data_IF_643996740677
#
_entry.id   IF_643996740677
#
_cell.length_a   1.000
_cell.length_b   1.000
_cell.length_c   1.000
_cell.angle_alpha   90.00
_cell.angle_beta   90.00
_cell.angle_gamma   90.00
#
_symmetry.space_group_name_H-M   'P 1'
#
loop_
_entity.id
_entity.type
_entity.pdbx_description
1 polymer ?
#
# COMPACT_ATOMS: atom_id res chain seq x y z
N UNK A 1 -3.71 -3.05 12.40
CA UNK A 1 -3.27 -1.73 13.73
C UNK A 1 -4.66 -0.83 13.09
N UNK A 2 -4.95 -0.28 14.18
CA UNK A 2 -5.69 1.08 14.02
C UNK A 2 -4.85 2.53 14.19
N UNK A 3 -5.09 3.21 13.20
CA UNK A 3 -4.06 4.57 13.01
C UNK A 3 -5.17 5.44 12.91
N UNK A 4 -4.87 6.66 13.30
CA UNK A 4 -5.96 7.47 14.02
C UNK A 4 -6.25 8.62 12.46
N UNK A 5 -5.20 8.76 11.79
CA UNK A 5 -5.48 8.95 10.14
C UNK A 5 -6.41 7.90 9.48
N UNK A 6 -5.87 6.90 8.85
CA UNK A 6 -6.60 5.56 8.20
C UNK A 6 -7.58 4.56 8.71
N UNK A 7 -7.60 4.99 9.95
CA UNK A 7 -8.62 3.96 10.48
C UNK A 7 -8.06 2.52 10.49
N UNK A 8 -8.14 1.06 10.32
CA UNK A 8 -7.75 -0.33 10.32
C UNK A 8 -6.65 -0.14 9.24
N UNK A 9 -5.58 -0.54 9.43
CA UNK A 9 -4.45 -0.66 8.77
C UNK A 9 -3.70 -2.19 8.49
N UNK A 10 -3.70 -3.19 7.70
CA UNK A 10 -3.64 -4.30 7.36
C UNK A 10 -1.96 -4.31 6.92
N UNK A 11 -1.27 -4.78 8.23
CA UNK A 11 0.20 -4.94 7.80
C UNK A 11 0.48 -5.95 7.36
N UNK A 12 1.41 -6.44 6.40
CA UNK A 12 2.07 -7.85 6.32
C UNK A 12 3.32 -7.38 5.35
N UNK A 13 4.63 -8.70 5.52
CA UNK A 13 6.03 -8.61 4.75
C UNK A 13 5.47 -9.06 3.84
N UNK A 14 4.63 -8.99 3.12
CA UNK A 14 4.76 -10.02 1.56
C UNK A 14 5.35 -8.84 0.79
N UNK A 15 6.83 -10.18 -0.16
CA UNK A 15 7.89 -9.36 -1.07
C UNK A 15 8.40 -10.41 -1.69
N UNK A 16 7.41 -11.14 -1.91
CA UNK A 16 7.72 -11.92 -3.35
C UNK A 16 6.41 -12.98 -3.31
N UNK A 17 6.36 -13.68 -4.71
CA UNK A 17 5.30 -14.25 -5.18
C UNK A 17 4.26 -15.07 -3.82
N UNK A 18 4.99 -15.99 -3.23
CA UNK A 18 4.35 -17.28 -2.20
C UNK A 18 3.77 -15.85 -1.51
N UNK A 19 4.38 -15.19 -0.59
CA UNK A 19 4.01 -14.26 0.34
C UNK A 19 2.62 -13.00 -0.42
N UNK A 20 2.84 -12.94 -1.41
CA UNK A 20 1.78 -11.91 -2.03
C UNK A 20 0.33 -12.73 -2.41
N UNK A 21 0.27 -13.75 -3.20
CA UNK A 21 -0.80 -14.79 -2.94
C UNK A 21 -1.50 -15.52 -1.70
N UNK A 22 -0.58 -14.94 -0.94
CA UNK A 22 -0.95 -15.48 0.87
C UNK A 22 -1.85 -14.29 1.49
N UNK A 23 -1.39 -12.98 1.07
CA UNK A 23 -1.79 -12.05 1.29
C UNK A 23 -2.92 -11.64 0.89
N UNK A 24 -2.88 -11.58 -1.26
CA UNK A 24 -4.22 -11.72 -1.68
C UNK A 24 -5.41 -12.18 -1.32
N UNK A 25 -5.08 -13.76 -0.90
CA UNK A 25 -6.17 -14.56 -0.58
C UNK A 25 -7.13 -14.17 0.74
N UNK A 26 -5.85 -13.69 1.68
CA UNK A 26 -5.99 -13.39 3.27
C UNK A 26 -6.91 -11.98 3.10
N UNK A 27 -6.97 -10.94 1.77
CA UNK A 27 -7.72 -9.90 1.65
C UNK A 27 -8.88 -10.23 0.95
N UNK A 28 -8.99 -11.18 0.03
CA UNK A 28 -9.89 -11.64 -0.78
C UNK A 28 -11.43 -12.61 0.66
N UNK A 29 -10.65 -13.31 1.28
CA UNK A 29 -11.66 -14.11 2.17
C UNK A 29 -12.04 -12.92 2.89
N UNK A 30 -11.21 -12.07 3.40
CA UNK A 30 -11.41 -10.43 4.67
C UNK A 30 -13.11 -9.90 3.59
N UNK A 31 -12.49 -9.68 2.65
CA UNK A 31 -13.85 -9.14 1.90
C UNK A 31 -15.38 -9.49 1.85
N UNK A 32 -15.32 -11.11 1.45
CA UNK A 32 -16.07 -12.04 1.80
C UNK A 32 -17.25 -12.19 2.63
N UNK A 33 -15.97 -12.16 4.16
CA UNK A 33 -16.48 -12.49 4.93
C UNK A 33 -16.95 -11.70 6.34
N UNK A 34 -16.09 -10.34 6.31
CA UNK A 34 -15.42 -9.71 7.61
C UNK A 34 -16.33 -7.89 7.15
N UNK A 35 -15.51 -7.65 5.44
CA UNK A 35 -16.09 -6.22 5.03
C UNK A 35 -17.39 -5.84 5.34
N UNK A 36 -18.39 -6.55 4.90
CA UNK A 36 -19.83 -6.23 5.26
C UNK A 36 -20.08 -5.94 6.63
N UNK A 37 -19.23 -6.70 7.79
CA UNK A 37 -19.43 -6.21 9.01
C UNK A 37 -18.82 -4.50 9.44
N UNK A 38 -17.51 -4.18 9.16
CA UNK A 38 -16.78 -3.94 9.52
C UNK A 38 -16.57 -2.23 8.48
N UNK A 39 -17.84 -2.42 7.53
CA UNK A 39 -17.95 -1.34 6.73
C UNK A 39 -16.74 -1.11 5.47
N UNK A 40 -15.93 -2.02 5.49
CA UNK A 40 -14.34 -1.68 4.69
C UNK A 40 -14.61 -2.00 3.09
N UNK A 41 -14.54 -1.47 2.11
CA UNK A 41 -14.63 -1.22 0.58
C UNK A 41 -13.64 -1.17 0.03
N UNK A 42 -13.47 -1.84 -1.48
CA UNK A 42 -12.82 -2.18 -2.86
C UNK A 42 -12.90 -0.84 -3.42
N UNK A 43 -12.39 0.06 -3.98
CA UNK A 43 -10.47 -0.02 -4.08
C UNK A 43 -9.96 -0.09 -2.94
N UNK A 44 -8.83 -0.99 -2.57
CA UNK A 44 -8.20 -1.10 -1.73
C UNK A 44 -6.85 0.30 -1.93
N UNK A 45 -6.42 0.58 -1.03
CA UNK A 45 -5.69 1.56 -0.67
C UNK A 45 -3.77 1.07 -0.24
N UNK A 46 -3.33 0.93 -1.14
CA UNK A 46 -1.72 0.40 -0.84
C UNK A 46 -0.90 1.15 -0.43
N UNK A 47 -0.22 0.84 0.37
CA UNK A 47 1.34 1.57 0.95
C UNK A 47 2.03 0.53 0.62
N UNK A 48 3.25 0.89 -0.25
CA UNK A 48 4.28 -0.20 -1.35
C UNK A 48 5.49 0.87 -1.12
N UNK A 49 6.12 -0.36 -0.50
CA UNK A 49 7.84 -0.06 -0.58
C UNK A 49 8.16 -1.67 -0.94
N UNK A 50 9.37 -1.60 -1.47
CA UNK A 50 10.01 -2.78 -1.49
C UNK A 50 11.74 -2.98 -2.05
N UNK A 51 12.27 -4.14 -1.37
CA UNK A 51 13.69 -4.49 -1.62
C UNK A 51 14.04 -4.54 -3.23
N UNK A 52 14.85 -3.24 -3.87
CA UNK A 52 15.63 -3.51 -4.93
C UNK A 52 16.11 -4.84 -5.24
N UNK A 53 15.65 -4.86 -6.73
CA UNK A 53 16.19 -6.19 -7.28
C UNK A 53 15.52 -7.52 -7.16
N UNK A 54 14.36 -7.61 -6.34
CA UNK A 54 13.18 -8.54 -6.43
C UNK A 54 11.96 -8.23 -7.14
N UNK A 55 11.80 -8.96 -8.10
CA UNK A 55 10.27 -9.43 -8.88
C UNK A 55 9.21 -8.70 -8.16
N UNK A 56 9.36 -7.28 -8.90
CA UNK A 56 8.45 -5.93 -8.33
C UNK A 56 7.28 -6.69 -9.67
N UNK A 57 7.42 -6.63 -10.61
CA UNK A 57 6.15 -7.31 -11.68
C UNK A 57 5.49 -8.67 -10.92
N UNK A 58 5.91 -9.19 -10.56
CA UNK A 58 5.15 -10.35 -10.60
C UNK A 58 4.34 -10.00 -8.98
N UNK A 59 5.17 -9.83 -8.10
CA UNK A 59 4.56 -8.97 -6.96
C UNK A 59 3.09 -8.36 -7.12
N UNK A 60 3.58 -7.35 -7.79
CA UNK A 60 2.16 -6.34 -8.07
C UNK A 60 0.98 -6.81 -8.99
N UNK A 61 1.69 -8.04 -9.75
CA UNK A 61 0.62 -8.38 -10.58
C UNK A 61 -0.09 -9.45 -9.92
N UNK A 62 -0.11 -9.97 -8.89
CA UNK A 62 -0.38 -10.63 -7.70
C UNK A 62 -1.76 -9.87 -6.69
N UNK A 63 -0.68 -8.67 -6.60
CA UNK A 63 -1.24 -7.83 -4.95
C UNK A 63 -2.74 -7.08 -5.49
N UNK A 64 -2.22 -6.11 -6.94
CA UNK A 64 -2.69 -4.62 -7.14
C UNK A 64 -3.71 -5.01 -8.51
N UNK A 65 -5.30 -4.63 -7.99
CA UNK A 65 -5.99 -4.90 -9.11
C UNK A 65 -5.89 -3.09 -10.11
N UNK A 66 -6.39 -3.40 -11.04
CA UNK A 66 -6.42 -1.34 -11.64
C UNK A 66 -7.17 -0.60 -11.23
N UNK A 67 -8.18 -0.78 -10.51
CA UNK A 67 -9.25 -0.05 -9.73
C UNK A 67 -8.46 0.26 -8.27
N UNK A 68 -7.62 -0.19 -7.80
CA UNK A 68 -6.51 -0.19 -6.77
C UNK A 68 -5.85 1.65 -6.86
N UNK A 69 -5.41 1.70 -5.47
CA UNK A 69 -4.34 2.79 -5.30
C UNK A 69 -3.01 2.57 -5.12
N UNK A 70 -2.07 2.69 -5.40
CA UNK A 70 -0.82 2.84 -4.83
C UNK A 70 -0.09 3.96 -4.45
N UNK A 71 0.54 3.89 -3.06
CA UNK A 71 1.02 4.73 -2.46
C UNK A 71 2.61 4.68 -2.14
N UNK A 72 3.44 4.60 -3.01
CA UNK A 72 4.38 3.88 -2.89
C UNK A 72 5.21 4.80 -1.57
N UNK A 73 6.36 4.13 -1.12
CA UNK A 73 7.20 5.31 -0.04
C UNK A 73 8.34 4.28 0.03
N UNK A 74 9.53 4.32 0.48
CA UNK A 74 10.64 3.84 0.60
C UNK A 74 10.39 3.30 2.36
N UNK A 75 11.68 2.25 2.37
CA UNK A 75 11.97 1.73 4.48
C UNK A 75 13.51 2.62 4.49
N UNK A 76 13.62 2.50 5.35
CA UNK A 76 14.67 3.16 6.21
C UNK A 76 15.65 2.26 6.21
N UNK A 77 17.00 2.52 5.48
CA UNK A 77 18.25 1.76 5.20
C UNK A 77 18.28 0.70 6.34
N UNK A 78 18.34 -0.47 6.39
CA UNK A 78 18.50 -1.26 7.96
C UNK A 78 19.94 -1.27 7.95
N UNK A 79 20.52 -0.69 9.23
CA UNK A 79 21.72 -0.96 10.19
C UNK A 79 22.40 -2.10 9.53
N UNK A 80 23.84 -2.17 9.00
CA UNK A 80 24.82 -3.09 9.34
C UNK A 80 24.64 -3.63 7.78
N UNK A 81 23.07 -3.25 6.88
CA UNK A 81 23.16 -4.15 5.46
C UNK A 81 23.24 -3.63 4.55
N UNK A 82 24.30 -2.78 4.29
CA UNK A 82 24.71 -1.73 3.05
C UNK A 82 24.49 -2.42 1.51
N UNK A 83 23.59 -3.77 1.74
CA UNK A 83 23.43 -4.10 0.18
C UNK A 83 21.93 -4.17 0.06
N UNK A 84 21.08 -3.77 0.95
CA UNK A 84 19.78 -3.82 0.77
C UNK A 84 19.44 -2.34 0.75
N UNK A 85 18.53 -1.90 -0.29
CA UNK A 85 18.26 -1.11 -1.03
C UNK A 85 16.27 -1.10 -1.02
N UNK A 86 16.01 0.28 -0.58
CA UNK A 86 14.67 0.15 -1.22
C UNK A 86 14.52 0.23 -2.44
N UNK A 87 13.58 0.02 -3.31
CA UNK A 87 13.18 0.96 -4.72
C UNK A 87 12.79 1.91 -4.62
N UNK A 88 12.92 3.12 -5.37
CA UNK A 88 12.74 4.40 -5.22
C UNK A 88 11.19 4.10 -5.85
N UNK A 89 10.51 4.82 -4.63
CA UNK A 89 9.23 5.22 -5.32
C UNK A 89 8.98 5.48 -6.51
N UNK A 90 9.25 6.38 -6.92
CA UNK A 90 9.10 6.57 -8.61
C UNK A 90 9.07 5.82 -9.25
N UNK A 91 10.46 4.59 -9.59
CA UNK A 91 9.83 3.83 -9.96
C UNK A 91 9.09 2.68 -10.26
N UNK A 92 8.41 2.86 -8.61
CA UNK A 92 7.30 1.74 -8.33
C UNK A 92 6.37 2.42 -9.15
N UNK A 93 5.81 3.69 -9.27
CA UNK A 93 4.77 4.70 -9.46
C UNK A 93 4.80 4.21 -11.10
N UNK A 94 5.97 4.83 -11.63
CA UNK A 94 6.33 4.75 -13.47
C UNK A 94 5.66 3.69 -13.82
N UNK A 95 6.33 2.28 -13.18
CA UNK A 95 5.93 1.21 -13.50
C UNK A 95 4.41 0.94 -13.24
N UNK A 96 4.17 1.38 -12.35
CA UNK A 96 2.35 1.27 -12.52
C UNK A 96 1.75 2.25 -13.35
N UNK A 97 2.04 3.41 -13.99
CA UNK A 97 1.71 4.32 -14.80
C UNK A 97 1.57 3.28 -15.90
N UNK A 98 3.28 2.82 -16.62
CA UNK A 98 3.00 2.14 -17.81
C UNK A 98 2.30 1.16 -17.63
N UNK A 99 2.02 0.47 -16.63
CA UNK A 99 1.55 -1.32 -16.81
C UNK A 99 -0.27 -0.72 -17.01
N UNK A 100 -0.61 0.51 -16.48
CA UNK A 100 -2.06 0.67 -16.67
C UNK A 100 -2.54 1.69 -17.76
N UNK A 101 -1.39 2.55 -18.48
CA UNK A 101 -1.40 3.47 -19.35
C UNK A 101 -2.73 3.53 -20.16
N UNK A 102 -3.21 2.15 -20.75
CA UNK A 102 -4.01 1.85 -21.73
C UNK A 102 -5.88 1.57 -20.71
N UNK A 103 -5.80 1.89 -19.79
CA UNK A 103 -6.73 1.34 -19.04
C UNK A 103 -7.16 2.97 -18.21
N UNK A 104 -6.57 3.92 -18.15
CA UNK A 104 -7.06 5.00 -17.27
C UNK A 104 -6.03 6.37 -18.46
N UNK A 105 -6.89 7.75 -18.15
CA UNK A 105 -6.28 8.65 -18.55
C UNK A 105 -4.89 8.96 -17.33
N UNK A 106 -4.57 10.32 -18.35
CA UNK A 106 -3.13 10.52 -17.14
C UNK A 106 -3.18 10.97 -15.98
N UNK A 107 -4.84 11.70 -15.57
CA UNK A 107 -4.98 12.14 -14.31
C UNK A 107 -5.50 10.80 -13.19
N UNK A 108 -6.45 10.38 -13.88
CA UNK A 108 -6.53 8.85 -13.09
C UNK A 108 -5.45 8.28 -12.63
N UNK A 109 -4.41 8.06 -13.37
CA UNK A 109 -3.05 7.01 -13.09
C UNK A 109 -2.64 8.03 -12.16
N UNK A 110 -2.35 9.48 -11.82
CA UNK A 110 -1.43 9.82 -11.36
C UNK A 110 -2.42 9.95 -9.68
N UNK A 111 -3.95 10.43 -9.96
CA UNK A 111 -4.40 10.13 -8.90
C UNK A 111 -4.13 8.87 -7.70
N UNK A 112 -4.52 7.47 -8.59
CA UNK A 112 -3.97 6.08 -8.22
C UNK A 112 -2.99 6.44 -8.12
N UNK A 113 -1.81 6.16 -8.94
CA UNK A 113 -0.59 6.27 -8.26
C UNK A 113 0.83 7.04 -7.74
N UNK A 114 0.70 7.21 -7.04
CA UNK A 114 1.28 8.08 -6.28
C UNK A 114 2.83 7.59 -5.31
N UNK A 115 4.03 8.50 -5.39
CA UNK A 115 5.18 8.63 -5.00
C UNK A 115 5.43 9.60 -3.65
N UNK A 116 6.08 9.06 -2.60
CA UNK A 116 6.00 10.29 -0.82
C UNK A 116 7.68 9.20 -0.54
N UNK A 117 8.05 10.81 -0.43
CA UNK A 117 9.63 10.19 0.45
C UNK A 117 8.95 9.60 1.72
N UNK A 118 8.09 9.32 2.62
CA UNK A 118 8.17 9.05 3.44
C UNK A 118 6.56 8.48 4.16
N UNK A 119 6.45 7.49 4.74
CA UNK A 119 4.85 6.93 4.83
C UNK A 119 4.26 7.60 5.20
N UNK A 120 4.79 8.70 6.58
CA UNK A 120 3.75 9.52 7.05
C UNK A 120 2.79 10.72 6.27
N UNK A 121 3.86 11.07 5.12
CA UNK A 121 2.86 11.63 4.24
C UNK A 121 1.89 11.12 3.37
N UNK A 122 2.43 9.98 2.65
CA UNK A 122 1.03 8.33 2.39
C UNK A 122 0.04 8.41 3.38
N UNK A 123 0.20 8.46 4.23
CA UNK A 123 -1.21 8.60 5.57
C UNK A 123 -1.84 9.62 5.83
N UNK A 124 -0.97 10.85 5.54
CA UNK A 124 -1.93 12.03 5.41
C UNK A 124 -2.50 12.39 4.48
N UNK A 125 -2.19 11.80 3.15
CA UNK A 125 -3.06 11.77 1.83
C UNK A 125 -4.61 10.80 1.97
N UNK A 126 -4.16 9.54 2.43
CA UNK A 126 -4.59 8.35 3.00
C UNK A 126 -6.03 9.01 3.56
N UNK A 127 -5.52 9.77 4.60
CA UNK A 127 -6.58 10.50 5.21
C UNK A 127 -8.00 11.46 5.00
N UNK A 128 -7.37 11.82 3.79
CA UNK A 128 -7.89 12.14 2.60
C UNK A 128 -9.49 11.53 1.92
N UNK A 129 -8.36 10.61 1.28
CA UNK A 129 -9.09 9.73 0.81
C UNK A 129 -10.49 9.06 1.49
N UNK A 130 -9.99 8.75 2.93
CA UNK A 130 -10.77 8.03 3.84
C UNK A 130 -12.39 8.97 4.23
N UNK A 131 -11.54 10.24 4.59
CA UNK A 131 -13.00 11.45 4.98
C UNK A 131 -13.83 11.36 3.87
N UNK A 132 -13.09 11.40 2.57
CA UNK A 132 -14.20 11.77 1.10
C UNK A 132 -15.18 10.51 1.23
N UNK A 133 -14.36 9.14 1.44
CA UNK A 133 -15.64 7.49 1.31
C UNK A 133 -16.84 7.42 2.44
N UNK A 134 -15.80 8.10 3.54
CA UNK A 134 -16.80 8.31 4.78
C UNK A 134 -18.15 8.79 4.45
N UNK A 135 -17.72 10.30 4.04
CA UNK A 135 -18.82 11.74 3.64
C UNK A 135 -19.77 11.38 2.46
N UNK A 136 -18.96 10.43 1.86
CA UNK A 136 -20.37 10.24 0.29
C UNK A 136 -20.84 8.78 0.70
N UNK A 137 -20.33 7.44 0.88
CA UNK A 137 -20.93 6.29 1.11
C UNK A 137 -20.74 5.88 2.20
N UNK A 138 -20.60 6.48 3.07
CA UNK A 138 -20.33 5.81 4.87
C UNK A 138 -19.86 4.48 4.65
N UNK A 139 -18.48 4.63 3.77
CA UNK A 139 -17.62 3.49 4.04
C UNK A 139 -16.34 3.95 4.05
N UNK A 140 -15.55 2.84 4.30
CA UNK A 140 -13.76 3.09 4.58
C UNK A 140 -13.37 2.35 3.69
N UNK A 141 -12.10 2.89 3.09
CA UNK A 141 -11.00 2.11 2.45
C UNK A 141 -10.37 1.33 3.47
N UNK A 142 -10.37 -0.13 2.48
CA UNK A 142 -9.09 -0.85 3.55
C UNK A 142 -7.86 -0.33 2.66
N UNK A 143 -6.79 0.10 3.84
CA UNK A 143 -5.12 0.23 3.82
C UNK A 143 -4.63 -0.74 4.03
N UNK A 144 -3.60 -1.16 2.97
CA UNK A 144 -2.87 -2.16 3.35
C UNK A 144 -1.61 -1.62 3.19
N UNK A 145 -0.44 -2.18 4.46
CA UNK A 145 0.73 -2.15 4.05
C UNK A 145 1.39 -3.12 3.74
N UNK A 146 2.60 -3.47 2.63
CA UNK A 146 3.08 -4.51 2.39
C UNK A 146 4.49 -4.06 1.10
N UNK A 147 4.79 -5.07 0.91
CA UNK A 147 6.30 -5.19 0.05
C UNK A 147 7.54 -5.39 0.71
N UNK A 148 7.79 -5.25 2.13
CA UNK A 148 8.65 -5.27 2.59
C UNK A 148 8.53 -5.25 4.30
N UNK A 149 9.22 -6.09 4.85
CA UNK A 149 9.37 -6.53 6.84
C UNK A 149 10.35 -5.54 6.87
N UNK A 150 10.89 -4.28 6.46
CA UNK A 150 11.53 -3.22 6.64
C UNK A 150 10.44 -1.97 6.75
N UNK A 151 9.27 -1.82 6.04
CA UNK A 151 8.73 -0.80 5.57
C UNK A 151 7.50 -1.40 6.88
N UNK A 152 7.37 -2.52 7.20
CA UNK A 152 6.48 -2.88 8.10
C UNK A 152 6.94 -2.75 9.49
N UNK A 153 8.35 -2.87 9.65
CA UNK A 153 9.31 -1.83 10.99
C UNK A 153 9.08 -0.88 10.76
N UNK A 154 9.49 -0.39 9.88
CA UNK A 154 9.43 1.46 10.19
C UNK A 154 8.19 2.09 10.88
N UNK A 155 7.02 1.08 10.50
CA UNK A 155 5.95 1.66 10.43
C UNK A 155 5.57 1.26 12.16
N UNK A 156 5.81 0.31 12.65
CA UNK A 156 5.78 0.21 14.01
C UNK A 156 6.47 1.13 14.57
N UNK A 157 8.24 1.61 14.36
CA UNK A 157 8.45 2.03 14.91
C UNK A 157 7.97 3.61 15.18
N UNK A 158 7.59 4.07 14.04
CA UNK A 158 7.19 5.09 13.96
C UNK A 158 5.85 5.35 15.30
N UNK A 159 4.72 4.24 15.39
CA UNK A 159 4.20 4.27 16.24
C UNK A 159 4.40 4.12 17.42
N UNK A 160 5.47 3.76 17.56
CA UNK A 160 6.22 3.73 19.33
C UNK A 160 6.76 4.90 19.78
N UNK A 161 7.45 5.87 18.35
CA UNK A 161 7.86 7.22 18.80
C UNK A 161 6.61 8.33 18.67
N UNK A 162 5.20 7.89 18.85
CA UNK A 162 3.95 8.58 18.25
C UNK A 162 3.17 8.61 19.89
N UNK A 163 4.29 7.78 20.81
CA UNK A 163 3.76 8.00 22.34
C UNK A 163 4.54 7.84 23.43
#
# INVERSE_FOLDING_TARGET
MVHSKCGKVLLDGAHNADCAYALRKYIDEYFEKQAKIDNYTRPIQWVFGMTQGKDLDKVLDILVSPEDSVFSVPFRQPEQMTWIHSTPPNEIKEFLVKKYQHQFNETELNEKFKAFDNVLDAFAELKGVREERMKKNNTEPLVVVCGSLYLVADIYQSLLLAY
#
